data_IF_148837532125
#
_entry.id   IF_148837532125
#
_cell.length_a   1.000
_cell.length_b   1.000
_cell.length_c   1.000
_cell.angle_alpha   90.00
_cell.angle_beta   90.00
_cell.angle_gamma   90.00
#
_symmetry.space_group_name_H-M   'P 1'
#
loop_
_entity.id
_entity.type
_entity.pdbx_description
1 polymer ?
#
# COMPACT_ATOMS: atom_id res chain seq x y z
N UNK A 1 10.44 28.60 18.27
CA UNK A 1 9.85 28.77 16.88
C UNK A 1 9.79 27.29 16.16
N UNK A 2 8.75 26.99 15.57
CA UNK A 2 9.02 25.96 15.01
C UNK A 2 8.57 26.20 13.46
N UNK A 3 9.64 26.40 12.58
CA UNK A 3 9.24 25.96 11.00
C UNK A 3 8.58 25.07 10.65
N UNK A 4 6.93 25.15 10.62
CA UNK A 4 6.22 24.09 9.65
C UNK A 4 6.95 24.35 8.46
N UNK A 5 7.72 23.42 7.40
CA UNK A 5 8.21 23.15 6.21
C UNK A 5 6.73 22.82 5.58
N UNK A 6 6.34 23.58 4.80
CA UNK A 6 5.01 22.77 3.73
C UNK A 6 5.85 22.37 3.01
N UNK A 7 6.19 21.60 2.58
CA UNK A 7 6.62 20.90 1.49
C UNK A 7 5.29 20.65 0.31
N UNK A 8 6.16 21.90 -0.73
CA UNK A 8 5.58 22.02 -1.85
C UNK A 8 4.80 20.77 -2.45
N UNK A 9 3.82 20.43 -3.33
CA UNK A 9 2.70 19.39 -3.73
C UNK A 9 2.84 18.93 -4.93
N UNK A 10 4.60 18.11 -4.73
CA UNK A 10 4.52 17.33 -5.81
C UNK A 10 3.56 16.38 -5.76
N UNK A 11 2.70 15.51 -6.47
CA UNK A 11 2.38 14.47 -7.31
C UNK A 11 2.32 13.81 -6.04
N UNK A 12 1.89 13.88 -5.20
CA UNK A 12 1.59 12.69 -4.23
C UNK A 12 0.91 11.39 -4.39
N UNK A 13 1.52 10.23 -4.88
CA UNK A 13 1.46 8.61 -5.27
C UNK A 13 0.73 8.82 -3.50
N UNK A 14 -0.63 7.79 -4.00
CA UNK A 14 -1.86 7.43 -2.84
C UNK A 14 -1.38 5.77 -2.95
N UNK A 15 -0.72 5.67 -1.44
CA UNK A 15 -0.77 3.79 -1.40
C UNK A 15 -2.09 3.51 -0.73
N UNK A 16 -2.59 2.12 -0.76
CA UNK A 16 -3.47 1.57 -0.34
C UNK A 16 -3.59 -0.12 -0.74
N UNK A 17 -3.67 -0.86 0.30
CA UNK A 17 -4.17 -2.31 0.76
C UNK A 17 -5.47 -2.42 -0.28
N UNK A 18 -5.42 -3.49 -1.13
CA UNK A 18 -6.39 -4.17 -1.58
C UNK A 18 -7.13 -4.95 -1.22
N UNK A 19 -8.43 -5.21 -0.77
CA UNK A 19 -8.82 -6.81 -0.32
C UNK A 19 -8.59 -7.52 -1.38
N UNK A 20 -8.55 -8.99 -0.16
CA UNK A 20 -8.25 -10.36 -1.68
C UNK A 20 -8.74 -11.46 -1.05
N UNK A 21 -8.66 -12.40 -1.67
CA UNK A 21 -9.61 -13.45 -1.34
C UNK A 21 -9.20 -14.29 0.43
N UNK A 22 -8.06 -13.93 0.79
CA UNK A 22 -7.20 -14.14 1.67
C UNK A 22 -7.58 -13.60 2.81
N UNK A 23 -7.90 -12.32 2.88
CA UNK A 23 -8.43 -11.22 4.22
C UNK A 23 -6.53 -11.02 4.53
N UNK A 24 -5.54 -10.87 3.89
CA UNK A 24 -4.30 -11.21 4.28
C UNK A 24 -4.40 -9.14 4.46
N UNK A 25 -4.67 -8.80 3.87
CA UNK A 25 -4.67 -7.28 3.80
C UNK A 25 -4.92 -6.45 5.52
N UNK A 26 -5.88 -7.35 5.81
CA UNK A 26 -6.70 -6.73 7.62
C UNK A 26 -5.69 -7.27 8.64
N UNK A 27 -4.23 -7.79 7.99
CA UNK A 27 -3.08 -7.95 9.24
C UNK A 27 -2.24 -6.48 9.24
N UNK A 28 -2.43 -6.42 8.39
CA UNK A 28 -1.13 -5.06 8.09
C UNK A 28 -2.06 -3.83 7.64
N UNK A 29 -1.56 -2.72 8.18
CA UNK A 29 -1.66 -1.10 7.53
C UNK A 29 -0.64 -0.57 6.87
N UNK A 30 -0.64 0.53 5.80
CA UNK A 30 -0.31 0.96 5.06
C UNK A 30 -0.16 2.30 5.16
N UNK A 31 1.18 3.40 5.52
CA UNK A 31 1.03 4.60 5.32
C UNK A 31 0.55 5.53 3.75
N UNK A 32 -0.52 5.88 3.65
CA UNK A 32 -0.64 6.15 2.16
C UNK A 32 0.04 7.37 1.58
N UNK A 33 1.29 8.14 2.65
CA UNK A 33 2.26 9.15 1.91
C UNK A 33 3.19 8.14 1.71
N UNK A 34 3.89 7.33 2.40
CA UNK A 34 5.04 6.80 2.74
C UNK A 34 5.44 4.96 1.64
N UNK A 35 4.23 4.59 1.87
CA UNK A 35 3.89 3.35 1.32
C UNK A 35 4.55 2.48 2.25
N UNK A 36 4.77 2.91 3.64
CA UNK A 36 5.76 2.05 4.72
C UNK A 36 4.26 1.19 5.19
N UNK A 37 4.58 -0.16 5.10
CA UNK A 37 3.76 -1.45 5.47
C UNK A 37 4.45 -1.78 6.88
N UNK A 38 3.25 -1.52 7.92
CA UNK A 38 3.31 -2.00 9.38
C UNK A 38 2.19 -3.06 9.56
N UNK A 39 2.72 -3.72 10.60
CA UNK A 39 1.90 -4.95 11.01
C UNK A 39 0.33 -4.99 12.29
N UNK A 40 -0.46 -4.83 12.15
CA UNK A 40 -1.48 -4.64 12.89
C UNK A 40 -1.46 -5.64 14.11
N UNK A 41 -0.96 -7.30 13.83
CA UNK A 41 -1.04 -8.17 14.92
C UNK A 41 0.13 -8.87 15.03
N UNK A 42 0.39 -9.81 15.78
CA UNK A 42 1.47 -10.86 15.78
C UNK A 42 0.99 -12.17 15.45
N UNK A 43 2.20 -12.15 14.39
CA UNK A 43 2.06 -13.31 13.53
C UNK A 43 2.73 -14.46 14.10
N UNK A 44 2.49 -15.57 13.70
CA UNK A 44 2.79 -16.64 13.99
C UNK A 44 3.01 -17.81 13.02
N UNK A 45 4.24 -17.73 12.85
CA UNK A 45 5.11 -18.45 11.53
C UNK A 45 4.43 -20.14 11.30
N UNK A 46 3.83 -20.56 12.60
CA UNK A 46 3.33 -21.92 12.68
C UNK A 46 2.59 -22.20 11.96
N UNK A 47 1.28 -20.70 12.09
CA UNK A 47 -0.03 -20.63 11.68
C UNK A 47 0.32 -20.32 10.12
N UNK A 48 0.91 -19.45 9.64
CA UNK A 48 0.94 -18.97 8.48
C UNK A 48 2.99 -18.25 8.21
N UNK A 49 3.29 -18.78 7.14
CA UNK A 49 4.67 -18.46 7.26
C UNK A 49 4.49 -17.39 5.97
N UNK A 50 3.43 -17.35 5.31
CA UNK A 50 3.53 -16.41 3.99
C UNK A 50 2.30 -15.35 3.41
N UNK A 51 2.25 -14.68 3.39
CA UNK A 51 1.16 -13.64 3.23
C UNK A 51 1.23 -13.21 2.03
N UNK A 52 0.15 -12.99 0.94
CA UNK A 52 0.27 -12.39 -0.44
C UNK A 52 -0.44 -11.15 0.32
N UNK A 53 -0.15 -9.87 0.23
CA UNK A 53 -0.99 -8.65 -0.11
C UNK A 53 -0.72 -7.77 -1.44
N UNK A 54 -2.15 -6.98 -1.24
CA UNK A 54 -2.07 -6.40 -3.00
C UNK A 54 -1.72 -5.06 -2.49
N UNK A 55 -0.75 -4.28 -3.00
CA UNK A 55 -0.86 -2.51 -2.82
C UNK A 55 -1.09 -1.89 -4.18
N UNK A 56 -1.97 -1.02 -3.95
CA UNK A 56 -2.20 -0.01 -4.97
C UNK A 56 -1.68 1.10 -4.78
N UNK A 57 -1.14 1.52 -5.71
CA UNK A 57 -0.33 2.71 -5.97
C UNK A 57 -1.02 3.86 -7.75
N UNK A 58 -1.57 5.19 -6.62
CA UNK A 58 -2.19 5.73 -7.38
C UNK A 58 -2.01 7.62 -7.22
N UNK A 59 -1.70 8.09 -8.38
CA UNK A 59 -1.24 9.27 -8.81
C UNK A 59 -2.08 10.70 -8.81
N UNK A 60 -3.15 10.47 -8.11
CA UNK A 60 -4.33 11.70 -8.00
C UNK A 60 -4.75 11.93 -9.34
N UNK A 61 -4.23 11.83 -10.76
CA UNK A 61 -4.07 13.06 -12.05
C UNK A 61 -4.70 11.71 -12.45
N UNK A 62 -6.24 12.13 -13.20
CA UNK A 62 -7.04 11.64 -14.63
C UNK A 62 -5.64 11.18 -15.64
N UNK A 63 -6.28 10.27 -16.32
CA UNK A 63 -4.94 9.68 -17.32
C UNK A 63 -5.47 10.87 -18.42
N UNK A 64 -4.02 11.15 -19.09
CA UNK A 64 -4.11 11.86 -20.14
C UNK A 64 -3.89 10.79 -21.27
N UNK A 65 -4.06 9.64 -21.13
CA UNK A 65 -4.15 8.44 -22.26
C UNK A 65 -6.00 9.00 -23.17
N UNK A 66 -5.86 8.81 -24.17
CA UNK A 66 -7.05 8.98 -24.92
C UNK A 66 -7.48 7.27 -24.92
N UNK A 67 -8.95 6.96 -24.37
CA UNK A 67 -9.48 5.65 -24.28
C UNK A 67 -9.37 5.52 -23.11
N UNK A 68 -8.61 5.94 -21.95
CA UNK A 68 -8.65 5.25 -20.54
C UNK A 68 -10.04 5.34 -20.02
N UNK A 69 -10.18 3.89 -19.51
CA UNK A 69 -11.92 3.83 -19.53
C UNK A 69 -11.00 2.80 -17.84
N UNK A 70 -12.02 3.40 -16.83
CA UNK A 70 -13.11 4.12 -16.34
C UNK A 70 -12.34 5.94 -16.45
N UNK A 71 -13.30 6.75 -17.51
CA UNK A 71 -12.73 7.95 -18.30
C UNK A 71 -12.84 8.91 -16.92
N UNK A 72 -11.82 9.92 -16.91
CA UNK A 72 -11.47 11.02 -15.71
C UNK A 72 -11.34 9.69 -14.76
N UNK A 73 -10.65 8.73 -14.40
CA UNK A 73 -10.30 8.07 -13.43
C UNK A 73 -8.56 8.56 -12.84
N UNK A 74 -7.73 7.95 -11.38
CA UNK A 74 -6.29 8.59 -12.25
C UNK A 74 -5.91 7.31 -12.44
N UNK A 75 -4.44 7.50 -12.85
CA UNK A 75 -3.60 6.54 -13.30
C UNK A 75 -2.99 5.54 -12.14
N UNK A 76 -3.15 4.37 -11.78
CA UNK A 76 -2.82 3.66 -10.47
C UNK A 76 -2.35 2.42 -10.99
N UNK A 77 -1.09 1.65 -10.85
CA UNK A 77 0.17 0.76 -10.32
C UNK A 77 -0.65 -0.04 -9.09
N UNK A 78 -1.07 -1.59 -9.67
CA UNK A 78 -1.38 -2.74 -8.40
C UNK A 78 0.10 -3.43 -9.05
N UNK A 79 0.48 -4.14 -7.68
CA UNK A 79 1.51 -4.78 -7.25
C UNK A 79 1.04 -5.54 -5.97
N UNK A 80 1.83 -7.07 -5.94
CA UNK A 80 1.60 -8.17 -5.49
C UNK A 80 2.66 -7.91 -4.34
N UNK A 81 2.92 -7.76 -3.03
CA UNK A 81 4.28 -8.03 -2.12
C UNK A 81 4.17 -9.14 -1.26
N UNK A 82 5.12 -10.23 -1.49
CA UNK A 82 4.85 -11.35 -0.55
C UNK A 82 5.66 -10.89 0.49
N UNK A 83 4.88 -11.03 2.10
CA UNK A 83 5.42 -11.02 3.39
C UNK A 83 5.36 -12.11 3.89
N UNK A 84 6.80 -12.64 4.49
CA UNK A 84 7.69 -13.75 5.37
C UNK A 84 7.96 -13.40 6.57
N UNK A 85 7.30 -14.69 7.58
CA UNK A 85 7.31 -14.25 8.89
C UNK A 85 8.39 -15.07 9.23
N UNK A 86 9.37 -13.82 9.58
CA UNK A 86 10.79 -14.99 10.49
C UNK A 86 10.11 -15.20 12.22
N UNK A 87 11.13 -16.04 12.09
CA UNK A 87 11.10 -16.19 13.76
C UNK A 87 12.35 -15.17 14.39
N UNK A 88 11.43 -14.11 15.45
CA UNK A 88 12.28 -13.51 16.03
C UNK A 88 13.01 -14.35 17.26
N UNK A 89 14.45 -14.97 16.49
CA UNK A 89 15.33 -15.77 17.17
C UNK A 89 15.76 -14.93 18.39
N UNK A 90 14.97 -15.79 20.22
CA UNK A 90 15.56 -15.20 21.40
C UNK A 90 16.73 -15.54 21.51
#
# INVERSE_FOLDING_TARGET
MFVSYVVPTCLQVRYSLMPDSNDAYMHFNIDEVTGVITTRSQFDREQQAVYYIKVKAEDGKASDAPGHFPENTPNSGMSVCLVATSETQL
#
